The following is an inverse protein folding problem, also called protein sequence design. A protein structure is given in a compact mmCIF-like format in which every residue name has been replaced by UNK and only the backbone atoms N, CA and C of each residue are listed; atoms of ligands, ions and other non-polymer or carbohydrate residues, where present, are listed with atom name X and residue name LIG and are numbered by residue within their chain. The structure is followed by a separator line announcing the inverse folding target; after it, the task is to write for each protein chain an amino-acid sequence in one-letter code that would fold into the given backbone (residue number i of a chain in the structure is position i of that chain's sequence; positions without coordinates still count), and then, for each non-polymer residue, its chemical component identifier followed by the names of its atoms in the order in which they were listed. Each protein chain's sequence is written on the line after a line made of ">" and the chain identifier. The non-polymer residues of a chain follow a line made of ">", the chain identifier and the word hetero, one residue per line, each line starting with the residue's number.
data_IF_932694361248
#
_entry.id   IF_932694361248
#
_cell.length_a   1.000
_cell.length_b   1.000
_cell.length_c   1.000
_cell.angle_alpha   90.00
_cell.angle_beta   90.00
_cell.angle_gamma   90.00
#
_symmetry.space_group_name_H-M   'P 1'
#
loop_
_entity.id
_entity.type
_entity.pdbx_description
1 polymer ?
#
# COMPACT_ATOMS: atom_id res chain seq x y z
N UNK A 1 15.77 3.24 -18.55
CA UNK A 1 14.21 2.42 -18.33
C UNK A 1 14.08 2.44 -16.73
N UNK A 2 13.05 3.28 -16.74
CA UNK A 2 12.61 3.75 -14.82
C UNK A 2 12.48 1.84 -14.28
N UNK A 3 13.06 2.31 -13.14
CA UNK A 3 13.42 0.83 -12.42
C UNK A 3 11.55 0.89 -11.64
N UNK A 4 11.00 -0.28 -12.32
CA UNK A 4 8.92 -0.54 -11.92
C UNK A 4 8.95 -0.20 -10.44
N UNK A 5 9.90 -0.63 -9.57
CA UNK A 5 10.27 -0.92 -8.23
C UNK A 5 10.86 -0.51 -7.32
N UNK A 6 10.83 0.29 -6.48
CA UNK A 6 11.94 0.55 -5.25
C UNK A 6 11.59 0.40 -4.25
N UNK A 7 12.78 -0.71 -3.67
CA UNK A 7 12.41 -0.77 -2.15
C UNK A 7 12.79 -0.10 -1.22
N UNK A 8 11.85 0.15 0.31
CA UNK A 8 11.52 1.21 1.03
C UNK A 8 11.52 0.93 2.19
N UNK A 9 12.38 1.56 3.25
CA UNK A 9 12.35 1.14 4.52
C UNK A 9 11.09 2.13 5.29
N UNK A 10 9.98 1.57 5.50
CA UNK A 10 9.18 2.12 6.32
C UNK A 10 8.81 1.62 7.81
N UNK A 11 8.86 2.47 8.83
CA UNK A 11 7.83 2.07 10.05
C UNK A 11 6.67 1.89 10.20
N UNK A 12 6.11 0.59 10.56
CA UNK A 12 4.66 0.69 10.80
C UNK A 12 4.50 0.26 12.58
N UNK A 13 3.18 0.42 12.73
CA UNK A 13 2.72 0.02 14.39
C UNK A 13 2.76 -1.75 13.87
N UNK A 14 3.28 -2.68 14.88
CA UNK A 14 3.15 -4.09 14.99
C UNK A 14 1.83 -4.67 15.10
N UNK A 15 0.70 -3.45 15.49
CA UNK A 15 -0.41 -4.34 15.30
C UNK A 15 -1.30 -4.27 13.89
N UNK A 16 -0.83 -3.08 13.41
CA UNK A 16 -0.72 -3.01 12.04
C UNK A 16 -0.11 -3.95 11.26
N UNK A 17 1.16 -3.82 11.28
CA UNK A 17 2.08 -5.04 10.17
C UNK A 17 1.07 -6.71 10.55
N UNK A 18 0.71 -7.06 11.53
CA UNK A 18 0.71 -8.29 12.19
C UNK A 18 -0.63 -8.40 11.10
N UNK A 19 -1.33 -7.63 11.19
CA UNK A 19 -3.07 -7.26 10.36
C UNK A 19 -2.66 -7.61 8.83
N UNK A 20 -1.87 -6.56 8.11
CA UNK A 20 -1.53 -6.79 7.13
C UNK A 20 -1.03 -8.19 6.51
N UNK A 21 0.19 -9.22 7.31
CA UNK A 21 0.40 -10.24 7.12
C UNK A 21 -0.15 -10.89 6.73
N UNK A 22 -1.18 -11.05 8.21
CA UNK A 22 -2.48 -12.49 8.10
C UNK A 22 -3.26 -12.18 6.33
N UNK A 23 -3.68 -10.38 6.31
CA UNK A 23 -4.47 -10.52 4.93
C UNK A 23 -3.50 -10.67 3.48
N UNK A 24 -2.45 -10.81 3.63
CA UNK A 24 -1.49 -10.56 2.57
C UNK A 24 -1.35 -12.35 2.22
N UNK A 25 -1.31 -13.38 3.44
CA UNK A 25 -0.81 -14.80 3.66
C UNK A 25 -2.86 -15.40 2.74
N UNK A 26 -3.92 -14.92 3.44
CA UNK A 26 -5.26 -14.98 2.57
C UNK A 26 -5.37 -14.89 1.76
N UNK A 27 -4.53 -14.32 0.75
CA UNK A 27 -4.61 -13.36 -0.69
C UNK A 27 -3.65 -14.24 -1.32
N UNK A 28 -2.89 -15.06 -0.84
CA UNK A 28 -1.53 -15.73 -1.33
C UNK A 28 -0.88 -14.78 -2.09
N UNK A 29 -0.66 -13.55 -1.34
CA UNK A 29 0.25 -12.32 -2.11
C UNK A 29 1.65 -12.28 -0.56
N UNK A 30 2.69 -11.37 -1.22
CA UNK A 30 3.59 -10.86 -0.37
C UNK A 30 2.94 -9.73 -0.13
N UNK A 31 3.24 -9.37 1.55
CA UNK A 31 3.23 -8.61 2.18
C UNK A 31 3.57 -7.32 1.55
N UNK A 32 4.74 -6.70 0.47
CA UNK A 32 5.19 -5.52 -0.46
C UNK A 32 4.14 -5.30 -1.72
N UNK A 33 3.36 -6.22 -2.01
CA UNK A 33 2.67 -7.04 -2.88
C UNK A 33 1.09 -5.83 -2.32
N UNK A 34 0.81 -6.30 -1.45
CA UNK A 34 -0.29 -6.29 -0.73
C UNK A 34 -0.28 -5.00 -0.25
N UNK A 35 0.52 -4.63 0.41
CA UNK A 35 1.04 -2.82 0.87
C UNK A 35 0.66 -2.14 -0.23
N UNK A 36 1.60 -2.41 -1.48
CA UNK A 36 1.56 -1.80 -2.94
C UNK A 36 0.03 -1.79 -3.27
N UNK A 37 -1.51 -2.52 -3.17
CA UNK A 37 -2.87 -2.25 -3.59
C UNK A 37 -3.61 -1.24 -2.80
N UNK A 38 -3.14 -1.56 -1.36
CA UNK A 38 -3.61 -0.78 -0.60
C UNK A 38 -3.16 0.65 -0.90
N UNK A 39 -2.23 1.09 -0.89
CA UNK A 39 -1.93 2.62 -1.11
C UNK A 39 -2.42 3.13 -2.40
N UNK A 40 -2.06 1.86 -3.67
CA UNK A 40 -2.88 2.24 -4.59
C UNK A 40 -4.12 3.04 -5.07
N UNK A 41 -5.25 1.71 -3.54
CA UNK A 41 -6.29 2.40 -3.52
C UNK A 41 -6.43 3.81 -2.84
N UNK A 42 -5.67 4.07 -1.59
CA UNK A 42 -5.79 5.12 -1.00
C UNK A 42 -5.57 6.22 -1.74
N UNK A 43 -4.52 6.35 -2.43
CA UNK A 43 -4.11 7.38 -3.15
C UNK A 43 -5.03 7.60 -4.19
N UNK A 44 -5.58 6.82 -4.95
CA UNK A 44 -6.72 6.78 -6.17
C UNK A 44 -8.27 7.18 -5.45
N UNK A 45 -7.93 7.33 -3.68
CA UNK A 45 -9.60 7.68 -2.97
C UNK A 45 -8.94 9.05 -2.87
N UNK A 46 -7.75 9.40 -2.30
CA UNK A 46 -7.22 10.94 -2.21
C UNK A 46 -7.82 11.34 -3.48
N UNK A 47 -7.34 10.92 -4.74
CA UNK A 47 -7.90 11.76 -5.74
C UNK A 47 -8.94 12.12 -6.25
N UNK A 48 -9.73 11.34 -5.79
CA UNK A 48 -10.96 11.86 -5.78
C UNK A 48 -11.63 12.71 -5.07
N UNK A 49 -11.35 12.92 -3.93
CA UNK A 49 -11.76 13.64 -2.55
C UNK A 49 -11.02 14.83 -3.02
N UNK A 50 -9.79 15.23 -3.20
CA UNK A 50 -8.94 16.40 -3.82
C UNK A 50 -10.51 17.06 -4.61
N UNK A 51 -11.43 17.88 -4.58
CA UNK A 51 -12.02 18.73 -5.43
C UNK A 51 -10.63 19.19 -6.24
N UNK A 52 -10.29 19.30 -7.64
CA UNK A 52 -9.23 20.11 -7.70
C UNK A 52 -9.67 21.70 -7.74
N UNK A 53 -8.58 22.17 -6.84
CA UNK A 53 -8.56 23.58 -6.29
C UNK A 53 -8.07 24.06 -7.49
N UNK A 54 -8.74 24.73 -8.47
CA UNK A 54 -8.54 25.09 -9.74
C UNK A 54 -7.54 26.92 -9.54
#
# INVERSE_FOLDING_TARGET
>A
MKPTKKSVSITLDWPVLEQIQILAEREDRSLSSYINLILKAHLADIARKEPQEE
#
